data_IF_745821451562
#
_entry.id   IF_745821451562
#
_cell.length_a   1.000
_cell.length_b   1.000
_cell.length_c   1.000
_cell.angle_alpha   90.00
_cell.angle_beta   90.00
_cell.angle_gamma   90.00
#
_symmetry.space_group_name_H-M   'P 1'
#
loop_
_entity.id
_entity.type
_entity.pdbx_description
1 polymer ?
#
# COMPACT_ATOMS: atom_id res chain seq x y z
N UNK A 1 11.09 -11.86 -8.59
CA UNK A 1 10.40 -12.76 -7.52
C UNK A 1 10.89 -13.95 -7.34
N UNK A 2 12.21 -14.01 -7.05
CA UNK A 2 13.19 -15.34 -6.94
C UNK A 2 14.28 -14.51 -5.51
N UNK A 3 14.01 -13.31 -5.55
CA UNK A 3 15.29 -12.75 -4.09
C UNK A 3 14.67 -12.82 -3.27
N UNK A 4 13.11 -13.30 -2.46
CA UNK A 4 12.73 -13.63 -1.42
C UNK A 4 12.69 -15.08 -1.24
N UNK A 5 13.04 -15.87 -2.02
CA UNK A 5 13.55 -17.50 -2.08
C UNK A 5 11.66 -18.20 -2.50
N UNK A 6 11.03 -17.66 -3.42
CA UNK A 6 9.41 -17.69 -3.48
C UNK A 6 9.89 -19.35 -3.93
N UNK A 7 9.12 -20.56 -3.58
CA UNK A 7 9.37 -21.68 -3.56
C UNK A 7 8.68 -21.92 -5.38
N UNK A 8 7.65 -21.46 -5.51
CA UNK A 8 7.39 -21.35 -7.27
C UNK A 8 8.10 -21.37 -8.30
N UNK A 9 9.50 -19.96 -8.00
CA UNK A 9 10.31 -19.80 -8.99
C UNK A 9 11.82 -20.25 -8.65
N UNK A 10 11.49 -21.12 -8.36
CA UNK A 10 13.29 -22.01 -8.11
C UNK A 10 13.57 -22.35 -9.20
N UNK A 11 12.85 -23.17 -9.66
CA UNK A 11 13.13 -23.92 -11.24
C UNK A 11 13.55 -22.55 -12.24
N UNK A 12 12.87 -21.41 -12.34
CA UNK A 12 13.22 -20.06 -13.10
C UNK A 12 14.62 -19.78 -12.97
N UNK A 13 15.10 -19.52 -11.37
CA UNK A 13 16.27 -19.08 -11.21
C UNK A 13 17.56 -20.30 -11.46
N UNK A 14 17.17 -21.61 -11.54
CA UNK A 14 18.33 -22.79 -11.62
C UNK A 14 18.19 -22.44 -13.14
N UNK A 15 16.42 -22.73 -14.14
CA UNK A 15 16.85 -22.48 -15.65
C UNK A 15 17.47 -21.02 -16.54
N UNK A 16 18.14 -20.16 -15.22
CA UNK A 16 18.20 -18.57 -15.48
C UNK A 16 20.13 -18.97 -15.68
N UNK A 17 20.55 -20.08 -14.38
CA UNK A 17 21.78 -19.99 -13.78
C UNK A 17 22.24 -21.20 -14.85
N UNK A 18 21.79 -22.35 -15.12
CA UNK A 18 21.87 -23.34 -16.28
C UNK A 18 22.18 -22.55 -17.68
N UNK A 19 21.67 -22.11 -18.05
CA UNK A 19 21.51 -21.52 -19.47
C UNK A 19 22.30 -20.08 -19.34
N UNK A 20 23.26 -19.98 -18.64
CA UNK A 20 23.92 -18.69 -18.24
C UNK A 20 22.88 -17.29 -18.63
N UNK A 21 22.28 -17.09 -18.21
CA UNK A 21 21.28 -15.67 -18.74
C UNK A 21 22.04 -14.52 -17.82
N UNK A 22 22.03 -13.61 -18.19
CA UNK A 22 22.50 -12.67 -16.88
C UNK A 22 21.16 -12.04 -16.93
N UNK A 23 20.66 -12.10 -15.61
CA UNK A 23 19.23 -11.91 -14.70
C UNK A 23 19.71 -10.56 -13.69
N UNK A 24 18.62 -9.36 -14.33
CA UNK A 24 18.48 -8.30 -13.64
C UNK A 24 16.99 -8.23 -12.94
N UNK A 25 17.13 -7.83 -11.75
CA UNK A 25 15.35 -7.98 -11.22
C UNK A 25 15.10 -6.34 -11.08
N UNK A 26 13.78 -6.06 -11.43
CA UNK A 26 13.01 -4.79 -11.75
C UNK A 26 12.70 -4.33 -9.87
N UNK A 27 12.72 -5.24 -9.21
CA UNK A 27 12.77 -4.84 -7.61
C UNK A 27 13.67 -4.17 -7.16
N UNK A 28 14.48 -4.28 -7.54
CA UNK A 28 15.76 -4.01 -6.71
C UNK A 28 16.30 -2.71 -7.87
N UNK A 29 16.18 -2.26 -8.67
CA UNK A 29 16.84 -1.20 -9.21
C UNK A 29 16.66 0.07 -8.45
N UNK A 30 17.70 0.31 -7.73
CA UNK A 30 17.76 1.26 -6.09
C UNK A 30 19.00 2.41 -7.07
N UNK A 31 18.64 3.51 -6.11
CA UNK A 31 20.08 4.24 -6.42
C UNK A 31 21.04 3.90 -5.00
N UNK A 32 22.27 5.01 -4.96
CA UNK A 32 23.50 4.30 -4.02
C UNK A 32 22.66 4.85 -2.55
N UNK A 33 21.77 4.89 -2.40
CA UNK A 33 21.10 5.20 -0.92
C UNK A 33 19.89 3.71 -0.65
N UNK A 34 19.93 3.11 -1.54
CA UNK A 34 19.29 1.86 -1.79
C UNK A 34 17.45 2.12 -1.46
N UNK A 35 17.12 3.34 -2.60
CA UNK A 35 15.82 3.53 -2.46
C UNK A 35 15.12 3.19 -4.25
N UNK A 36 14.63 2.43 -4.30
CA UNK A 36 13.91 1.93 -5.39
C UNK A 36 13.70 2.97 -6.30
N UNK A 37 14.19 2.89 -7.82
CA UNK A 37 13.79 4.01 -8.81
C UNK A 37 12.81 3.77 -9.35
N UNK A 38 12.09 2.46 -9.65
CA UNK A 38 11.00 2.52 -10.64
C UNK A 38 10.19 1.28 -9.53
N UNK A 39 8.65 1.91 -9.91
CA UNK A 39 7.67 1.51 -9.18
C UNK A 39 6.45 1.72 -9.46
N UNK A 40 5.29 0.82 -8.55
CA UNK A 40 4.18 0.86 -9.08
C UNK A 40 3.08 1.59 -7.71
N UNK A 41 4.18 2.29 -6.75
CA UNK A 41 3.27 2.41 -5.62
C UNK A 41 1.90 3.91 -5.30
N UNK A 42 2.50 4.39 -6.65
CA UNK A 42 1.87 5.93 -6.66
C UNK A 42 0.53 5.30 -7.37
N UNK A 43 0.72 4.47 -8.72
CA UNK A 43 -0.80 3.81 -8.71
C UNK A 43 -1.54 3.10 -7.96
N UNK A 44 -0.76 1.97 -7.20
CA UNK A 44 -1.64 1.06 -5.88
C UNK A 44 -2.61 2.56 -5.30
N UNK A 45 -1.78 3.56 -4.78
CA UNK A 45 -2.28 4.50 -4.24
C UNK A 45 -3.58 5.15 -5.26
N UNK A 46 -3.40 5.40 -5.98
CA UNK A 46 -4.65 5.84 -7.14
C UNK A 46 -5.73 5.15 -7.28
N UNK A 47 -5.90 3.93 -7.69
CA UNK A 47 -6.74 2.62 -7.68
C UNK A 47 -7.63 2.60 -6.91
N UNK A 48 -6.03 2.16 -5.62
CA UNK A 48 -6.88 1.81 -4.10
C UNK A 48 -7.56 2.74 -3.31
N UNK A 49 -7.42 4.34 -3.74
CA UNK A 49 -8.54 5.28 -3.12
C UNK A 49 -9.34 5.58 -3.66
N UNK A 50 -9.43 5.35 -5.23
CA UNK A 50 -10.68 5.07 -5.69
C UNK A 50 -11.73 3.86 -5.26
N UNK A 51 -11.33 2.58 -5.13
CA UNK A 51 -11.92 1.49 -4.68
C UNK A 51 -12.48 1.74 -3.51
N UNK A 52 -11.49 2.53 -2.65
CA UNK A 52 -12.16 2.75 -0.89
C UNK A 52 -13.06 3.58 -1.28
N UNK A 53 -13.12 4.52 -2.39
CA UNK A 53 -14.42 5.57 -2.20
C UNK A 53 -15.81 4.69 -2.93
N UNK A 54 -15.17 3.81 -4.09
CA UNK A 54 -16.46 2.93 -4.53
C UNK A 54 -17.07 2.24 -3.54
N UNK A 55 -16.02 1.28 -2.73
CA UNK A 55 -16.59 0.21 -1.23
C UNK A 55 -17.29 1.03 -0.06
N UNK A 56 -17.01 2.28 -0.02
CA UNK A 56 -18.18 3.08 0.76
C UNK A 56 -19.42 3.27 -0.36
N UNK A 57 -19.68 3.75 -1.28
CA UNK A 57 -20.86 3.53 -1.96
C UNK A 57 -21.37 2.66 -1.93
N UNK A 58 -20.66 1.90 -2.30
CA UNK A 58 -21.81 -0.19 -1.85
C UNK A 58 -22.26 -0.01 -0.81
N UNK A 59 -21.41 -0.02 -0.15
CA UNK A 59 -21.55 0.15 1.55
C UNK A 59 -22.69 0.73 2.22
N UNK A 60 -22.64 2.15 1.43
CA UNK A 60 -23.74 2.58 2.54
C UNK A 60 -24.69 2.72 2.00
N UNK A 61 -24.73 2.04 0.12
CA UNK A 61 -25.64 2.14 -1.04
C UNK A 61 -25.98 3.53 -0.93
N UNK A 62 -25.35 4.15 -1.08
CA UNK A 62 -24.95 5.68 -1.44
C UNK A 62 -24.96 5.77 -2.87
N UNK A 63 -24.19 5.49 -3.79
CA UNK A 63 -23.89 5.81 -4.96
C UNK A 63 -23.31 4.16 -5.39
N UNK A 64 -23.27 3.86 -6.71
CA UNK A 64 -22.42 3.01 -7.60
C UNK A 64 -21.75 3.67 -8.54
N UNK A 65 -20.45 3.95 -8.85
CA UNK A 65 -19.60 4.27 -10.23
C UNK A 65 -19.22 2.74 -10.90
N UNK A 66 -18.69 2.69 -11.42
CA UNK A 66 -18.22 2.06 -12.67
C UNK A 66 -17.06 1.52 -11.73
N UNK A 67 -15.98 -0.17 -12.01
CA UNK A 67 -15.35 -0.97 -11.58
C UNK A 67 -13.69 -0.05 -12.47
N UNK A 68 -12.22 0.34 -11.53
CA UNK A 68 -11.31 1.31 -12.45
C UNK A 68 -10.72 0.42 -13.20
N UNK A 69 -11.12 -0.68 -13.59
CA UNK A 69 -10.47 -1.87 -14.35
C UNK A 69 -11.10 -1.17 -15.89
N UNK A 70 -12.57 -0.52 -16.07
CA UNK A 70 -13.30 0.03 -16.82
C UNK A 70 -13.13 1.30 -17.40
N UNK A 71 -12.19 2.28 -16.45
CA UNK A 71 -12.01 3.69 -16.73
C UNK A 71 -10.42 3.93 -17.91
N UNK A 72 -10.47 4.61 -18.66
CA UNK A 72 -9.39 4.89 -19.33
C UNK A 72 -7.87 4.67 -18.75
N UNK A 73 -8.16 5.91 -18.15
CA UNK A 73 -7.10 6.43 -17.37
C UNK A 73 -7.12 7.66 -15.97
N UNK A 74 -6.43 7.66 -14.96
CA UNK A 74 -6.59 8.37 -13.88
C UNK A 74 -7.80 9.59 -13.93
N UNK A 75 -7.70 10.24 -14.59
CA UNK A 75 -8.57 11.73 -14.93
C UNK A 75 -10.11 10.81 -15.24
N UNK A 76 -10.30 9.76 -15.89
CA UNK A 76 -11.65 9.07 -15.67
C UNK A 76 -11.91 9.16 -14.58
N UNK A 77 -11.11 8.13 -14.08
CA UNK A 77 -11.32 8.21 -12.32
C UNK A 77 -12.00 8.96 -11.73
N UNK A 78 -10.82 10.62 -11.70
CA UNK A 78 -11.02 11.38 -11.00
C UNK A 78 -12.55 11.91 -11.36
N UNK A 79 -12.91 12.06 -12.97
CA UNK A 79 -14.17 12.80 -13.40
C UNK A 79 -15.23 11.78 -12.67
N UNK A 80 -15.09 10.77 -13.03
CA UNK A 80 -16.19 9.64 -12.24
C UNK A 80 -16.68 10.33 -10.73
N UNK A 81 -15.45 10.15 -9.84
CA UNK A 81 -15.57 9.96 -8.65
C UNK A 81 -16.33 11.63 -8.16
N UNK A 82 -16.00 12.55 -9.24
CA UNK A 82 -16.55 13.71 -8.93
C UNK A 82 -18.12 14.18 -9.19
N UNK A 83 -18.23 12.91 -9.93
CA UNK A 83 -19.87 13.01 -10.09
C UNK A 83 -20.66 12.78 -8.71
N UNK A 84 -20.12 11.96 -7.88
CA UNK A 84 -20.74 11.51 -6.39
C UNK A 84 -20.69 12.31 -5.15
N UNK A 85 -21.37 12.51 -4.26
CA UNK A 85 -21.53 13.22 -3.48
C UNK A 85 -21.37 12.53 -2.07
N UNK A 86 -20.70 12.87 -1.46
CA UNK A 86 -20.21 12.59 0.01
C UNK A 86 -20.62 13.28 1.25
N UNK A 87 -21.34 12.58 1.64
CA UNK A 87 -22.00 12.76 3.12
C UNK A 87 -20.84 13.94 4.29
N UNK A 88 -20.66 14.54 5.35
CA UNK A 88 -19.69 15.00 5.51
C UNK A 88 -19.18 13.76 6.66
N UNK A 89 -18.25 13.35 6.26
CA UNK A 89 -17.84 11.93 6.64
C UNK A 89 -15.98 12.51 6.43
N UNK A 90 -15.31 11.69 7.79
CA UNK A 90 -13.88 11.96 7.75
C UNK A 90 -13.24 10.41 7.47
N UNK A 91 -12.01 11.07 6.58
CA UNK A 91 -11.24 10.35 5.56
C UNK A 91 -9.94 10.34 6.01
N UNK A 92 -9.53 8.98 6.55
CA UNK A 92 -8.03 8.91 7.39
C UNK A 92 -6.91 8.51 6.30
N UNK A 93 -5.81 9.21 5.84
CA UNK A 93 -5.02 8.56 4.81
C UNK A 93 -4.19 8.28 5.66
N UNK A 94 -3.17 7.09 5.87
CA UNK A 94 -1.80 7.03 6.05
C UNK A 94 -0.72 6.68 5.20
N UNK A 95 0.79 6.88 5.58
CA UNK A 95 1.88 7.19 4.77
C UNK A 95 1.62 8.28 3.72
N UNK A 96 2.86 9.31 3.75
CA UNK A 96 3.58 9.87 2.85
C UNK A 96 4.69 9.73 1.61
N UNK A 97 4.64 8.02 1.30
CA UNK A 97 5.17 7.73 0.40
C UNK A 97 4.14 7.67 -0.75
N UNK A 98 5.31 7.00 -1.95
CA UNK A 98 4.55 6.77 -3.35
C UNK A 98 3.22 6.74 -3.38
N UNK A 99 2.54 5.59 -2.25
CA UNK A 99 1.13 4.48 -1.95
C UNK A 99 0.29 5.69 -1.68
N UNK A 100 0.50 6.35 -0.67
CA UNK A 100 -0.30 7.22 0.17
C UNK A 100 -0.17 8.88 -0.74
N UNK A 101 0.56 9.35 -1.32
CA UNK A 101 0.77 10.19 -2.39
C UNK A 101 -0.08 10.04 -3.72
N UNK A 102 -0.18 9.12 -3.70
CA UNK A 102 -0.47 8.82 -5.27
C UNK A 102 -2.84 8.54 -4.53
N UNK A 103 -2.73 7.91 -3.65
CA UNK A 103 -4.39 8.13 -2.69
C UNK A 103 -4.77 9.46 -2.63
N UNK A 104 -3.78 10.48 -2.23
CA UNK A 104 -4.13 11.83 -2.00
C UNK A 104 -3.92 12.63 -3.59
N UNK A 105 -3.43 12.24 -4.23
CA UNK A 105 -3.98 12.83 -6.03
C UNK A 105 -5.34 12.38 -6.15
N UNK A 106 -6.25 11.48 -5.47
CA UNK A 106 -7.38 11.23 -5.83
C UNK A 106 -8.36 11.97 -5.21
N UNK A 107 -8.18 12.48 -3.74
CA UNK A 107 -8.94 12.72 -2.99
C UNK A 107 -9.11 14.54 -3.25
N UNK A 108 -7.80 14.94 -3.54
CA UNK A 108 -7.39 15.85 -4.01
C UNK A 108 -8.12 16.42 -5.29
N UNK A 109 -8.12 15.22 -6.10
CA UNK A 109 -8.81 15.49 -7.58
C UNK A 109 -10.61 15.27 -7.52
N UNK A 110 -11.12 14.77 -5.90
CA UNK A 110 -12.40 15.04 -6.11
C UNK A 110 -12.38 16.13 -5.28
N UNK A 111 -11.63 17.44 -4.62
CA UNK A 111 -11.84 18.54 -4.52
C UNK A 111 -12.15 18.33 -2.68
N UNK A 112 -12.23 17.08 -2.21
CA UNK A 112 -11.87 17.14 -0.51
C UNK A 112 -10.91 18.34 -0.13
N UNK A 113 -11.53 18.57 1.19
CA UNK A 113 -10.52 19.69 2.18
C UNK A 113 -9.86 18.91 3.12
N UNK A 114 -8.36 18.71 2.43
CA UNK A 114 -7.51 18.41 3.84
C UNK A 114 -7.48 18.99 4.78
N UNK A 115 -7.25 18.64 6.24
CA UNK A 115 -7.04 18.90 7.15
C UNK A 115 -6.03 18.27 8.10
N UNK A 116 -5.64 19.17 9.31
CA UNK A 116 -4.78 18.72 10.07
C UNK A 116 -4.61 17.90 10.94
N UNK A 117 -4.11 17.28 11.66
CA UNK A 117 -4.26 16.08 12.76
C UNK A 117 -5.07 16.77 13.85
N UNK A 118 -5.01 17.93 14.60
CA UNK A 118 -5.69 18.70 15.16
C UNK A 118 -7.39 18.68 14.96
N UNK A 119 -7.68 19.70 13.47
CA UNK A 119 -8.67 20.00 13.21
C UNK A 119 -9.26 18.41 13.23
N UNK A 120 -8.76 17.57 12.94
CA UNK A 120 -9.36 16.00 12.07
C UNK A 120 -9.91 15.94 13.80
N UNK A 121 -9.24 15.26 14.22
CA UNK A 121 -9.43 14.72 15.48
C UNK A 121 -10.31 15.70 16.81
N UNK A 122 -10.68 17.37 16.62
CA UNK A 122 -11.49 17.97 17.73
C UNK A 122 -12.55 18.73 17.10
N UNK A 123 -12.26 18.76 15.52
CA UNK A 123 -13.65 19.58 14.78
C UNK A 123 -14.73 18.82 14.48
N UNK A 124 -15.63 19.15 13.94
CA UNK A 124 -16.99 18.41 13.59
C UNK A 124 -16.99 19.48 11.89
N UNK A 125 -16.98 18.90 10.72
CA UNK A 125 -17.18 19.68 9.94
C UNK A 125 -18.87 19.28 8.98
N UNK A 126 -19.05 19.98 8.32
CA UNK A 126 -20.18 19.99 7.29
C UNK A 126 -19.81 19.72 6.01
N UNK A 127 -18.91 19.07 5.65
CA UNK A 127 -18.43 18.70 4.16
C UNK A 127 -17.42 17.32 3.99
N UNK A 128 -17.69 16.68 3.23
CA UNK A 128 -16.30 15.37 3.42
C UNK A 128 -14.74 16.14 3.41
N UNK A 129 -14.25 15.75 4.51
CA UNK A 129 -12.39 16.27 4.62
C UNK A 129 -11.95 14.58 4.95
N UNK A 130 -10.56 15.17 4.66
CA UNK A 130 -9.66 13.99 4.68
C UNK A 130 -8.41 14.70 5.76
N UNK A 131 -7.74 13.57 6.40
CA UNK A 131 -6.29 14.10 6.97
C UNK A 131 -5.08 12.60 6.33
N UNK A 132 -3.96 13.28 6.05
CA UNK A 132 -3.29 12.33 5.65
C UNK A 132 -2.25 12.30 6.77
N UNK A 133 -1.89 10.92 7.55
CA UNK A 133 -0.88 10.95 8.62
C UNK A 133 0.19 10.44 8.04
N UNK A 134 1.64 10.44 9.01
CA UNK A 134 2.91 9.51 9.00
C UNK A 134 2.90 9.19 10.11
N UNK A 135 3.93 8.03 10.26
CA UNK A 135 4.02 6.58 11.34
C UNK A 135 4.21 7.39 12.63
N UNK A 136 5.28 8.85 12.66
CA UNK A 136 4.67 9.49 14.09
C UNK A 136 3.27 10.31 14.29
N UNK A 137 2.66 9.85 13.68
CA UNK A 137 1.03 10.75 14.40
C UNK A 137 0.09 9.40 14.78
N UNK A 138 1.02 8.13 14.60
CA UNK A 138 0.22 7.15 14.76
C UNK A 138 0.60 6.16 15.97
N UNK A 139 2.29 6.10 16.24
CA UNK A 139 3.37 5.52 16.97
C UNK A 139 3.47 5.98 18.27
N UNK A 140 3.21 6.60 19.27
CA UNK A 140 4.23 6.73 20.22
C UNK A 140 5.33 5.59 20.84
N UNK A 141 6.20 6.98 21.42
CA UNK A 141 7.44 6.41 22.42
C UNK A 141 6.89 5.13 23.54
N UNK A 142 6.89 4.54 24.06
CA UNK A 142 7.11 3.75 25.03
C UNK A 142 7.10 4.33 26.48
N UNK A 143 8.45 5.15 26.10
CA UNK A 143 8.98 6.13 27.35
C UNK A 143 8.47 7.28 27.26
N UNK A 144 7.40 8.11 25.83
CA UNK A 144 7.10 9.16 26.09
C UNK A 144 8.33 10.16 25.66
N UNK A 145 9.15 9.63 25.10
CA UNK A 145 10.08 11.07 24.22
C UNK A 145 9.74 11.14 22.74
N UNK A 146 9.41 12.40 22.37
CA UNK A 146 9.25 12.57 21.02
C UNK A 146 10.89 12.29 20.41
N UNK A 147 11.14 11.17 19.55
CA UNK A 147 12.43 11.48 18.79
C UNK A 147 11.82 11.11 17.15
N UNK A 148 13.00 11.43 16.20
CA UNK A 148 13.08 11.76 15.05
C UNK A 148 12.36 10.05 14.41
N UNK A 149 11.72 10.31 13.19
CA UNK A 149 11.11 9.45 12.50
C UNK A 149 11.99 8.06 12.54
N UNK A 150 13.51 8.54 11.88
CA UNK A 150 14.62 7.09 12.21
C UNK A 150 14.66 6.20 13.70
N UNK A 151 14.49 7.18 14.51
CA UNK A 151 13.87 5.93 15.93
C UNK A 151 13.17 5.16 15.72
N UNK A 152 12.15 5.50 15.12
CA UNK A 152 11.20 4.72 15.45
C UNK A 152 11.23 3.47 13.81
N UNK A 153 11.66 3.88 12.86
CA UNK A 153 12.21 2.44 12.40
C UNK A 153 13.60 1.58 12.37
N UNK A 154 14.21 2.11 13.45
CA UNK A 154 15.33 1.29 13.95
C UNK A 154 15.25 0.61 15.19
N UNK A 155 14.13 1.26 16.00
CA UNK A 155 13.77 0.43 17.42
C UNK A 155 12.07 0.11 17.41
N UNK A 156 11.18 -0.31 16.51
CA UNK A 156 9.95 -0.04 16.27
C UNK A 156 9.23 -0.18 17.89
N UNK A 157 10.18 -1.76 17.97
CA UNK A 157 9.47 -2.63 19.09
C UNK A 157 9.61 -1.87 20.43
N UNK A 158 10.27 -0.14 20.82
CA UNK A 158 9.92 0.62 21.71
C UNK A 158 9.04 1.64 21.19
N UNK A 159 7.80 1.43 20.77
CA UNK A 159 6.79 2.31 20.24
C UNK A 159 5.28 0.57 20.34
N UNK A 160 4.23 1.67 20.55
CA UNK A 160 3.03 1.23 21.06
C UNK A 160 1.90 2.69 19.73
N UNK A 161 0.79 1.96 19.24
CA UNK A 161 0.00 2.27 18.56
C UNK A 161 -0.85 3.29 19.51
N UNK A 162 -0.84 4.76 18.45
CA UNK A 162 -1.84 5.79 19.26
C UNK A 162 -2.99 5.61 17.99
N UNK A 163 -3.19 4.46 17.37
CA UNK A 163 -3.86 5.09 16.16
C UNK A 163 -5.46 5.27 16.59
N UNK A 164 -6.00 4.64 17.88
CA UNK A 164 -7.38 4.81 18.16
C UNK A 164 -8.11 6.23 18.26
N UNK A 165 -7.40 6.79 18.59
CA UNK A 165 -8.01 8.21 18.70
C UNK A 165 -8.52 8.80 16.49
N UNK A 166 -7.97 7.94 16.26
CA UNK A 166 -8.14 8.63 14.43
C UNK A 166 -9.11 7.59 14.13
N UNK A 167 -9.28 6.01 14.49
CA UNK A 167 -10.39 4.92 14.23
C UNK A 167 -11.53 5.61 14.59
N UNK A 168 -11.40 6.42 15.82
CA UNK A 168 -12.53 6.92 17.16
C UNK A 168 -13.23 8.02 16.06
N UNK A 169 -13.02 8.68 15.57
CA UNK A 169 -13.54 9.87 14.53
C UNK A 169 -13.63 9.50 12.70
N UNK A 170 -13.10 8.51 12.29
CA UNK A 170 -13.06 8.28 10.77
C UNK A 170 -14.10 7.15 10.34
N UNK A 171 -14.60 7.19 9.26
CA UNK A 171 -15.30 6.69 8.69
C UNK A 171 -14.82 5.64 7.59
N UNK A 172 -14.02 6.60 7.00
CA UNK A 172 -13.30 5.56 5.75
C UNK A 172 -11.59 5.54 6.43
N UNK A 173 -10.90 4.36 6.45
CA UNK A 173 -9.52 4.46 6.33
C UNK A 173 -8.86 4.10 4.85
N UNK A 174 -8.15 4.36 4.62
CA UNK A 174 -7.10 4.68 3.43
C UNK A 174 -5.70 3.69 3.99
N UNK A 175 -5.04 2.85 4.12
CA UNK A 175 -4.15 2.44 4.11
C UNK A 175 -3.11 2.51 3.06
N UNK A 176 -2.17 3.41 3.52
CA UNK A 176 -0.86 4.14 2.32
C UNK A 176 0.14 3.95 2.78
N UNK A 177 0.39 3.38 4.31
CA UNK A 177 1.69 3.09 4.71
C UNK A 177 2.53 1.83 4.64
N UNK A 178 3.86 1.92 4.94
CA UNK A 178 4.48 0.77 5.27
C UNK A 178 4.86 0.25 6.50
N UNK A 179 4.72 -1.35 6.57
CA UNK A 179 4.36 -2.21 7.69
C UNK A 179 6.07 -2.82 7.66
N UNK A 180 6.55 -2.12 8.55
CA UNK A 180 7.75 -3.59 9.16
C UNK A 180 7.84 -3.91 9.89
N UNK A 181 8.83 -5.68 10.05
CA UNK A 181 8.78 -6.56 11.03
C UNK A 181 8.91 -5.89 12.55
N UNK A 182 8.25 -6.09 13.12
CA UNK A 182 8.07 -5.62 15.00
C UNK A 182 7.48 -4.71 15.17
N UNK A 183 6.98 -3.44 14.78
CA UNK A 183 5.96 -2.72 14.23
C UNK A 183 4.80 -2.89 14.83
N UNK A 184 4.28 -2.36 15.88
CA UNK A 184 2.70 -2.30 16.61
C UNK A 184 1.58 -2.17 14.96
N UNK A 185 0.55 -3.21 15.67
CA UNK A 185 -0.51 -3.06 14.88
C UNK A 185 -1.13 -1.54 14.84
N UNK A 186 -1.91 -0.94 13.87
CA UNK A 186 -2.54 0.00 13.65
C UNK A 186 -3.85 0.07 14.61
N UNK A 187 -4.37 -1.01 14.34
CA UNK A 187 -5.12 -1.42 15.29
C UNK A 187 -5.72 -2.95 15.11
N UNK A 188 -6.15 -3.69 16.45
CA UNK A 188 -6.13 -4.99 16.57
C UNK A 188 -7.19 -5.81 16.19
N UNK A 189 -7.84 -6.92 16.52
CA UNK A 189 -9.45 -7.03 16.41
C UNK A 189 -9.75 -6.72 17.79
N UNK A 190 -9.49 -6.93 18.69
CA UNK A 190 -10.23 -6.52 19.65
C UNK A 190 -10.07 -5.21 19.93
N UNK A 191 -9.85 -4.02 19.50
CA UNK A 191 -9.82 -2.38 18.82
C UNK A 191 -11.33 -2.61 18.35
N UNK A 192 -11.49 -3.22 17.36
CA UNK A 192 -12.57 -3.08 15.88
C UNK A 192 -13.71 -3.53 17.27
N UNK A 193 -13.69 -4.43 18.09
CA UNK A 193 -15.02 -4.64 18.87
C UNK A 193 -15.30 -3.60 19.60
N UNK A 194 -14.33 -2.96 19.93
CA UNK A 194 -14.74 -1.35 21.09
C UNK A 194 -16.20 -0.19 20.46
N UNK A 195 -16.57 -0.01 21.18
CA UNK A 195 -17.91 0.84 20.61
C UNK A 195 -17.31 2.28 20.09
N UNK A 196 -16.46 2.69 20.37
CA UNK A 196 -15.39 3.92 20.00
C UNK A 196 -14.68 3.59 18.29
N UNK A 197 -14.96 2.36 18.02
CA UNK A 197 -14.36 2.11 16.50
C UNK A 197 -15.56 2.56 15.76
N UNK A 198 -15.22 3.49 14.67
CA UNK A 198 -16.16 4.32 13.83
C UNK A 198 -15.77 3.93 12.16
N UNK A 199 -14.61 3.10 11.81
CA UNK A 199 -14.24 3.11 10.55
C UNK A 199 -15.50 1.99 9.80
N UNK A 200 -15.58 2.25 8.84
CA UNK A 200 -16.85 2.07 8.01
C UNK A 200 -16.00 0.84 7.17
N UNK A 201 -15.04 1.46 6.34
CA UNK A 201 -14.73 0.65 5.39
C UNK A 201 -13.00 1.13 5.77
N UNK A 202 -12.47 -0.02 5.08
CA UNK A 202 -11.09 -0.21 5.01
C UNK A 202 -10.81 -0.28 3.75
N UNK A 203 -9.80 0.31 3.16
CA UNK A 203 -9.21 0.64 1.56
C UNK A 203 -7.36 0.27 2.15
N UNK A 204 -7.27 -1.17 2.29
CA UNK A 204 -6.25 -1.61 2.77
C UNK A 204 -5.29 -2.02 1.19
N UNK A 205 -4.28 -0.82 1.20
CA UNK A 205 -3.56 -0.40 -0.16
C UNK A 205 -2.01 -1.59 0.00
N UNK A 206 -1.91 -1.88 1.05
CA UNK A 206 -0.29 -2.39 1.83
C UNK A 206 -1.09 -4.29 1.50
N UNK A 207 -1.92 -4.17 1.98
CA UNK A 207 -2.38 -5.70 1.88
C UNK A 207 -1.59 -6.72 2.37
N UNK A 208 -1.73 -6.24 3.43
CA UNK A 208 -0.40 -7.04 4.77
C UNK A 208 -1.73 -8.41 5.35
N UNK A 209 -1.75 -9.24 4.92
CA UNK A 209 -2.74 -10.32 5.44
C UNK A 209 -2.40 -10.27 7.13
N UNK A 210 -2.91 -10.16 8.22
CA UNK A 210 -2.97 -10.67 9.50
C UNK A 210 -1.56 -9.82 9.99
N UNK A 211 -1.48 -8.68 9.45
CA UNK A 211 -1.13 -7.88 9.38
C UNK A 211 -1.26 -6.33 10.82
N UNK A 212 -0.96 -5.04 10.19
CA UNK A 212 -1.20 -3.98 11.14
C UNK A 212 -2.58 -3.33 11.27
N UNK A 213 -3.42 -4.02 9.92
CA UNK A 213 -4.78 -3.69 9.62
C UNK A 213 -5.66 -4.84 10.08
N UNK A 214 -5.93 -5.32 11.31
CA UNK A 214 -6.42 -6.33 11.29
C UNK A 214 -7.58 -6.87 11.15
N UNK A 215 -8.30 -5.92 10.00
CA UNK A 215 -9.62 -6.32 9.39
C UNK A 215 -9.42 -7.59 8.18
N UNK A 216 -7.84 -6.95 7.91
CA UNK A 216 -7.29 -7.70 6.37
C UNK A 216 -7.22 -8.87 6.73
N UNK A 217 -8.08 -9.88 6.46
CA UNK A 217 -8.42 -11.41 6.44
C UNK A 217 -7.14 -12.38 5.50
N UNK A 218 -7.27 -11.60 3.66
CA UNK A 218 -7.21 -12.27 2.65
C UNK A 218 -6.94 -11.34 2.08
N UNK A 219 -6.14 -10.78 1.24
CA UNK A 219 -5.78 -10.44 -0.48
C UNK A 219 -7.35 -10.49 -0.89
N UNK A 220 -8.12 -9.79 -1.59
CA UNK A 220 -9.06 -9.53 -2.63
C UNK A 220 -8.83 -9.54 -4.05
N UNK A 221 -9.70 -9.54 -5.04
CA UNK A 221 -8.93 -10.04 -6.58
C UNK A 221 -9.97 -8.74 -7.34
N UNK A 222 -9.58 -7.72 -8.19
CA UNK A 222 -10.18 -7.23 -9.26
C UNK A 222 -11.73 -7.88 -9.56
N UNK A 223 -11.55 -9.08 -9.46
CA UNK A 223 -13.05 -9.21 -9.56
C UNK A 223 -14.27 -9.40 -8.58
N UNK A 224 -13.70 -9.52 -7.56
CA UNK A 224 -14.48 -9.51 -6.43
C UNK A 224 -13.69 -8.67 -5.34
N UNK A 225 -13.60 -7.63 -5.52
CA UNK A 225 -12.58 -6.91 -4.69
C UNK A 225 -13.02 -6.19 -2.90
N UNK A 226 -14.00 -6.40 -2.57
CA UNK A 226 -14.55 -6.03 -1.23
C UNK A 226 -15.23 -7.35 -0.95
N UNK A 227 -14.87 -7.20 0.60
CA UNK A 227 -15.29 -8.46 1.72
C UNK A 227 -15.70 -7.76 2.69
N UNK A 228 -16.99 -7.89 3.59
CA UNK A 228 -17.55 -7.96 5.15
C UNK A 228 -15.86 -8.74 6.06
N UNK A 229 -15.89 -7.56 6.61
CA UNK A 229 -14.92 -7.96 8.30
C UNK A 229 -16.61 -8.04 8.98
N UNK A 230 -16.67 -9.47 10.07
CA UNK A 230 -17.73 -9.08 11.07
C UNK A 230 -16.87 -9.21 12.50
N UNK A 231 -17.00 -8.10 13.42
CA UNK A 231 -16.18 -7.74 14.42
C UNK A 231 -16.30 -8.57 15.32
N UNK A 232 -17.72 -9.02 15.80
CA UNK A 232 -17.89 -10.27 16.44
C UNK A 232 -17.01 -11.66 16.43
N UNK A 233 -17.24 -11.92 15.01
CA UNK A 233 -16.73 -13.35 14.66
C UNK A 233 -15.74 -13.61 14.22
N UNK A 234 -14.80 -12.34 14.15
CA UNK A 234 -13.38 -12.17 13.58
C UNK A 234 -13.27 -13.01 12.42
N UNK A 235 -14.52 -12.88 11.70
CA UNK A 235 -14.48 -13.80 10.25
C UNK A 235 -15.18 -12.90 8.90
N UNK A 236 -14.78 -13.66 7.81
CA UNK A 236 -15.18 -12.52 6.37
C UNK A 236 -16.98 -13.06 6.65
N UNK A 237 -17.47 -12.07 5.61
CA UNK A 237 -19.07 -11.97 5.51
C UNK A 237 -19.36 -10.98 4.48
N UNK A 238 -20.54 -10.97 4.04
CA UNK A 238 -21.03 -10.09 3.10
C UNK A 238 -20.60 -8.50 3.52
N UNK A 239 -19.89 -7.56 2.64
CA UNK A 239 -19.75 -6.19 2.80
C UNK A 239 -20.87 -5.40 3.36
N UNK A 240 -22.36 -5.47 2.65
CA UNK A 240 -23.43 -4.91 2.93
C UNK A 240 -24.14 -5.41 4.51
N UNK A 241 -23.75 -6.80 4.85
CA UNK A 241 -24.77 -6.74 6.32
C UNK A 241 -24.42 -5.42 7.84
N UNK A 242 -25.07 -5.59 8.38
CA UNK A 242 -25.25 -3.97 9.40
C UNK A 242 -24.51 -4.81 10.50
N UNK A 243 -23.68 -3.76 11.00
CA UNK A 243 -22.37 -3.92 11.57
C UNK A 243 -21.32 -4.94 11.05
N UNK A 244 -20.62 -4.88 10.54
CA UNK A 244 -19.79 -5.20 9.47
C UNK A 244 -19.02 -3.78 8.96
N UNK A 245 -17.60 -4.48 8.60
CA UNK A 245 -16.74 -3.32 7.96
C UNK A 245 -16.48 -3.82 6.62
N UNK A 246 -16.42 -2.91 5.75
CA UNK A 246 -16.11 -3.58 4.09
C UNK A 246 -14.87 -3.03 4.17
N UNK A 247 -13.69 -4.09 3.15
CA UNK A 247 -12.72 -4.57 3.56
C UNK A 247 -12.34 -4.51 1.96
N UNK A 248 -11.24 -3.57 1.45
CA UNK A 248 -10.97 -3.80 -0.20
C UNK A 248 -9.52 -3.58 0.26
N UNK A 249 -8.92 -5.31 -0.26
CA UNK A 249 -7.63 -5.18 0.09
C UNK A 249 -7.06 -5.79 -1.57
N UNK A 250 -7.11 -5.88 -2.19
CA UNK A 250 -6.75 -5.96 -3.92
C UNK A 250 -5.16 -5.95 -3.58
N UNK A 251 -4.38 -6.69 -4.04
CA UNK A 251 -2.96 -7.17 -4.29
C UNK A 251 -1.78 -6.37 -5.86
N UNK A 252 -2.64 -6.74 -6.57
CA UNK A 252 -2.36 -6.00 -7.84
C UNK A 252 -3.23 -4.82 -8.45
N UNK A 253 -3.45 -3.86 -7.32
CA UNK A 253 -3.92 -2.43 -8.04
C UNK A 253 -3.82 -2.23 -9.00
N UNK A 254 -2.94 -1.60 -9.05
CA UNK A 254 -1.71 -1.04 -10.45
C UNK A 254 -2.73 -1.58 -11.86
N UNK A 255 -2.61 -2.69 -12.00
CA UNK A 255 -2.74 -3.66 -13.12
C UNK A 255 -4.87 -3.02 -13.50
N UNK A 256 -4.83 -2.39 -12.90
CA UNK A 256 -6.83 -1.71 -12.82
C UNK A 256 -6.64 -0.37 -13.70
N UNK A 257 -5.05 0.08 -13.58
CA UNK A 257 -4.73 1.46 -14.59
C UNK A 257 -3.70 1.25 -15.62
N UNK A 258 -3.86 0.36 -16.56
CA UNK A 258 -2.32 -0.57 -16.96
C UNK A 258 -1.84 0.47 -17.83
N UNK A 259 -2.61 1.43 -18.52
CA UNK A 259 -1.83 2.53 -19.11
C UNK A 259 -1.16 3.36 -18.31
N UNK A 260 -1.79 4.47 -17.57
CA UNK A 260 -0.67 5.26 -17.08
C UNK A 260 0.25 4.43 -15.77
N UNK A 261 -0.19 3.36 -14.94
CA UNK A 261 1.15 2.54 -14.71
C UNK A 261 2.54 2.03 -15.46
N UNK A 262 2.00 1.87 -16.79
CA UNK A 262 3.24 0.74 -17.67
C UNK A 262 3.97 2.39 -18.29
N UNK A 263 2.90 3.57 -18.32
CA UNK A 263 3.68 4.80 -19.14
C UNK A 263 4.77 5.26 -18.15
N UNK A 264 3.92 5.80 -17.06
CA UNK A 264 4.90 6.27 -16.01
C UNK A 264 6.33 4.96 -15.44
N UNK A 265 5.63 3.52 -15.52
CA UNK A 265 6.86 2.87 -15.18
C UNK A 265 7.79 3.02 -16.28
N UNK A 266 7.76 3.11 -17.74
CA UNK A 266 8.90 3.22 -18.84
C UNK A 266 9.05 4.75 -18.49
N UNK A 267 8.89 5.77 -18.22
CA UNK A 267 9.38 7.11 -18.16
C UNK A 267 9.95 6.99 -16.70
N UNK A 268 9.79 6.31 -16.48
CA UNK A 268 10.81 6.28 -14.75
C UNK A 268 12.00 5.66 -14.96
N UNK A 269 11.69 4.11 -15.87
CA UNK A 269 12.89 3.41 -16.08
C UNK A 269 13.98 4.30 -17.23
N UNK A 270 13.44 4.96 -18.47
CA UNK A 270 14.03 5.74 -19.36
C UNK A 270 15.12 7.16 -19.09
N UNK A 271 14.52 7.36 -17.66
CA UNK A 271 15.13 8.58 -17.23
C UNK A 271 16.34 8.03 -16.07
N UNK A 272 15.55 7.15 -15.25
CA UNK A 272 17.03 6.74 -14.18
C UNK A 272 17.59 5.40 -14.78
N UNK A 273 16.93 4.40 -15.49
CA UNK A 273 17.93 3.10 -15.28
C UNK A 273 18.81 2.75 -17.04
N UNK A 274 17.87 3.19 -18.00
CA UNK A 274 18.69 3.21 -19.42
C UNK A 274 19.85 4.35 -19.31
N UNK A 275 20.42 4.96 -19.15
CA UNK A 275 21.88 6.15 -18.35
C UNK A 275 22.62 4.31 -18.32
N UNK A 276 22.39 4.12 -17.80
CA UNK A 276 23.49 3.28 -16.50
C UNK A 276 24.09 2.43 -17.70
N UNK A 277 23.55 1.76 -19.09
CA UNK A 277 24.09 1.98 -19.37
C UNK A 277 25.14 1.69 -20.71
N UNK A 278 24.81 2.85 -20.68
CA UNK A 278 25.78 4.00 -21.28
C UNK A 278 27.27 4.58 -21.08
N UNK A 279 27.16 4.92 -19.60
CA UNK A 279 27.54 5.15 -18.85
C UNK A 279 28.67 5.01 -17.71
N UNK A 280 28.50 3.12 -18.35
CA UNK A 280 30.06 2.93 -17.50
C UNK A 280 29.65 2.22 -16.28
N UNK A 281 28.01 2.15 -16.08
CA UNK A 281 26.99 2.12 -14.66
C UNK A 281 27.51 2.88 -13.64
N UNK A 282 27.81 4.41 -13.59
CA UNK A 282 28.82 5.21 -12.63
C UNK A 282 28.35 5.29 -11.40
N UNK A 283 26.88 5.04 -11.49
CA UNK A 283 26.03 5.01 -9.88
C UNK A 283 25.79 3.80 -9.64
N UNK A 284 26.30 2.47 -10.22
CA UNK A 284 26.05 1.02 -9.59
C UNK A 284 24.56 0.68 -10.05
N UNK A 285 24.08 1.29 -10.71
CA UNK A 285 22.47 0.92 -11.01
C UNK A 285 22.27 -1.12 -11.44
N UNK A 286 22.95 -1.25 -12.32
CA UNK A 286 22.81 -2.39 -13.26
C UNK A 286 23.55 -3.50 -12.25
N UNK A 287 24.98 -2.97 -11.47
CA UNK A 287 25.59 -3.83 -10.73
C UNK A 287 24.43 -4.37 -9.52
N UNK A 288 24.35 -3.44 -8.78
CA UNK A 288 22.86 -4.04 -7.63
C UNK A 288 22.14 -4.79 -7.86
N UNK A 289 21.11 -4.55 -9.21
CA UNK A 289 19.99 -5.04 -9.79
C UNK A 289 20.23 -6.51 -10.30
N UNK A 290 21.57 -6.75 -11.05
CA UNK A 290 22.41 -7.92 -11.15
C UNK A 290 22.60 -9.14 -10.30
N UNK A 291 21.57 -10.03 -10.52
CA UNK A 291 21.41 -11.50 -10.01
C UNK A 291 22.63 -12.24 -10.25
N UNK A 292 22.51 -12.52 -11.39
CA UNK A 292 23.02 -13.64 -12.01
C UNK A 292 24.68 -13.02 -13.01
N UNK A 293 25.57 -13.67 -13.67
CA UNK A 293 26.51 -13.50 -13.98
C UNK A 293 27.52 -14.60 -14.55
N UNK A 294 27.96 -15.26 -16.00
CA UNK A 294 28.75 -16.38 -16.00
C UNK A 294 28.55 -17.61 -15.35
N UNK A 295 27.10 -17.68 -15.12
CA UNK A 295 26.35 -18.94 -15.11
C UNK A 295 26.04 -18.95 -13.34
N UNK A 296 26.30 -17.94 -12.36
CA UNK A 296 25.94 -18.05 -11.21
C UNK A 296 25.99 -16.34 -10.59
N UNK A 297 25.49 -17.08 -9.47
CA UNK A 297 24.99 -15.81 -8.60
C UNK A 297 25.92 -14.90 -7.90
N UNK A 298 25.78 -13.29 -8.05
CA UNK A 298 26.81 -12.27 -8.07
C UNK A 298 26.83 -12.35 -6.19
N UNK A 299 27.94 -11.48 -5.84
CA UNK A 299 27.89 -11.65 -4.43
C UNK A 299 26.49 -11.06 -3.59
N UNK A 300 26.04 -10.21 -4.33
CA UNK A 300 24.74 -9.85 -3.18
C UNK A 300 23.93 -10.27 -3.32
N UNK A 301 23.66 -11.83 -4.32
CA UNK A 301 22.90 -12.72 -4.04
C UNK A 301 22.77 -14.41 -4.16
N UNK A 302 24.58 -14.32 -3.14
CA UNK A 302 25.07 -15.52 -2.90
C UNK A 302 24.23 -16.28 -1.59
N UNK A 303 23.13 -15.01 -0.72
CA UNK A 303 22.25 -16.23 -0.12
C UNK A 303 21.61 -16.77 -0.85
N UNK A 304 20.98 -16.98 -1.89
CA UNK A 304 20.05 -17.60 -2.49
C UNK A 304 20.87 -18.84 -2.97
N UNK A 305 22.32 -19.63 -2.62
CA UNK A 305 22.82 -20.47 -3.35
C UNK A 305 21.88 -21.78 -2.92
N UNK A 306 21.72 -21.86 -1.24
CA UNK A 306 21.01 -23.30 -0.84
C UNK A 306 19.21 -22.84 -1.36
N UNK A 307 19.19 -21.97 -1.45
CA UNK A 307 17.42 -22.19 -2.46
C UNK A 307 17.79 -22.44 -3.58
N UNK A 308 18.48 -22.48 -4.60
CA UNK A 308 18.62 -22.62 -5.61
C UNK A 308 19.22 -24.24 -5.68
N UNK A 309 19.79 -24.62 -4.81
CA UNK A 309 20.48 -26.00 -4.59
C UNK A 309 19.43 -27.13 -3.98
N UNK A 310 18.49 -26.05 -3.53
CA UNK A 310 16.88 -27.37 -2.44
C UNK A 310 17.46 -27.43 -1.47
N UNK A 311 18.35 -26.98 -0.32
CA UNK A 311 19.19 -27.45 0.89
C UNK A 311 18.32 -26.26 1.75
N UNK A 312 17.06 -25.52 1.36
CA UNK A 312 16.31 -25.09 2.56
C UNK A 312 15.59 -25.51 3.52
#
# INVERSE_FOLDING_TARGET
HTIKKQPYNRKLLQAVLQKNIELYDHEVITNEKGIRLVAFGRYAGIVGAYNGIRAYGLKSKSFEIPKAEGLKDQQELIRTLRTVSLPPIKILLTGKGRVGNGAKEILDGMQLKEVSVEDYLHMSFQEPVYCQIDVLDYNRRKDGQDLPMQDFFDHPEEYESDFMRFASVSDIYIAGHFYGDGAPFLFTRSDVKQKEFKIQVVADISCDIDGPVATTLRASTIADPIYGYDPEKEAETSYTQEGTIAVMAVDNLPAELPRDASEGFGDTFVDHVIPAFFNADNRGILDRARMTRNGKLTPNYAYLQDYVDGKE
#
